data_IF_275525115949
#
_entry.id   IF_275525115949
#
_cell.length_a   1.000
_cell.length_b   1.000
_cell.length_c   1.000
_cell.angle_alpha   90.00
_cell.angle_beta   90.00
_cell.angle_gamma   90.00
#
_symmetry.space_group_name_H-M   'P 1'
#
loop_
_entity.id
_entity.type
_entity.pdbx_description
1 polymer ?
#
# COMPACT_ATOMS: atom_id res chain seq x y z
N UNK A 1 70.22 4.84 -11.31
CA UNK A 1 70.18 4.70 -10.03
C UNK A 1 68.75 5.37 -9.20
N UNK A 2 67.76 4.83 -9.17
CA UNK A 2 66.63 4.92 -8.96
C UNK A 2 66.57 5.09 -7.20
N UNK A 3 65.88 5.94 -6.17
CA UNK A 3 65.78 5.48 -5.63
C UNK A 3 64.78 4.72 -4.47
N UNK A 4 65.35 4.21 -3.97
CA UNK A 4 64.15 2.96 -3.32
C UNK A 4 63.33 3.84 -2.42
N UNK A 5 62.04 3.44 -1.72
CA UNK A 5 61.28 4.01 -0.94
C UNK A 5 61.40 2.99 0.15
N UNK A 6 61.55 3.36 1.63
CA UNK A 6 61.30 2.63 2.56
C UNK A 6 59.75 2.90 3.15
N UNK A 7 58.93 2.14 2.65
CA UNK A 7 57.14 1.85 3.44
C UNK A 7 57.44 1.90 5.06
N UNK A 8 57.47 2.60 5.93
CA UNK A 8 57.04 1.99 7.49
C UNK A 8 55.23 1.49 7.70
N UNK A 9 54.73 2.63 7.31
CA UNK A 9 53.12 2.29 7.27
C UNK A 9 52.21 2.90 6.50
N UNK A 10 51.14 2.42 6.26
CA UNK A 10 49.93 3.54 5.40
C UNK A 10 48.49 3.62 6.73
N UNK A 11 48.33 4.79 6.23
CA UNK A 11 46.84 4.87 7.44
C UNK A 11 46.13 5.06 6.14
N UNK A 12 44.54 4.67 6.29
CA UNK A 12 43.77 4.61 5.33
C UNK A 12 42.09 5.35 6.18
N UNK A 13 42.08 6.07 5.82
CA UNK A 13 40.94 6.67 6.77
C UNK A 13 39.26 6.18 5.78
N UNK A 14 38.23 5.77 6.50
CA UNK A 14 37.14 5.70 6.16
C UNK A 14 36.57 6.95 6.76
N UNK A 15 36.12 7.55 5.68
CA UNK A 15 34.95 8.66 5.81
C UNK A 15 33.94 8.39 6.21
N UNK A 16 33.69 7.49 5.93
CA UNK A 16 31.80 7.32 6.19
C UNK A 16 31.41 6.85 7.70
N UNK A 17 32.48 6.26 8.25
CA UNK A 17 32.49 5.94 9.57
C UNK A 17 33.60 6.60 10.93
N UNK A 18 34.52 7.73 10.22
CA UNK A 18 35.52 8.39 10.47
C UNK A 18 36.19 7.72 11.59
N UNK A 19 36.59 6.76 10.77
CA UNK A 19 37.27 5.67 11.33
C UNK A 19 38.98 5.42 10.89
N UNK A 20 40.16 5.48 10.89
CA UNK A 20 41.57 5.22 10.53
C UNK A 20 42.25 3.79 10.67
N UNK A 21 42.76 3.31 9.42
CA UNK A 21 42.86 1.83 9.62
C UNK A 21 44.61 1.89 9.50
N UNK A 22 45.21 1.21 9.85
CA UNK A 22 47.10 1.27 10.06
C UNK A 22 47.27 -0.29 9.49
N UNK A 23 47.80 0.34 8.19
CA UNK A 23 48.88 -1.08 8.16
C UNK A 23 50.69 -0.86 8.15
N UNK A 24 50.65 -1.47 8.90
CA UNK A 24 52.72 -1.87 9.45
C UNK A 24 53.04 -2.58 8.09
N UNK A 25 54.01 -2.08 7.14
CA UNK A 25 54.22 -2.04 6.31
C UNK A 25 55.88 -2.63 6.17
N UNK A 26 56.77 -1.90 6.94
CA UNK A 26 58.32 -1.72 7.16
C UNK A 26 58.94 -2.79 5.98
N UNK A 27 58.82 -1.91 4.80
CA UNK A 27 59.56 -2.35 3.81
C UNK A 27 60.15 -1.75 2.85
N UNK A 28 60.70 -2.18 2.12
CA UNK A 28 61.51 -0.89 1.21
C UNK A 28 60.61 -1.48 -0.48
N UNK A 29 60.07 -0.40 -0.77
CA UNK A 29 59.69 -0.80 -2.27
C UNK A 29 59.90 -0.55 -3.23
N UNK A 30 61.67 -1.55 -4.05
CA UNK A 30 62.62 -1.12 -4.57
C UNK A 30 63.31 -2.25 -5.08
N UNK A 31 63.54 -1.31 -6.44
CA UNK A 31 64.08 -2.86 -7.83
C UNK A 31 65.55 -3.05 -7.53
N UNK A 32 66.00 -2.50 -6.43
CA UNK A 32 67.22 -2.21 -6.53
C UNK A 32 68.26 -2.85 -4.55
N UNK A 33 67.28 -2.64 -3.78
CA UNK A 33 67.13 -2.83 -2.22
C UNK A 33 66.02 -3.00 -1.36
N UNK A 34 66.36 -4.02 -0.52
CA UNK A 34 65.02 -5.00 0.13
C UNK A 34 65.03 -5.97 -0.61
N UNK A 35 64.01 -6.45 -0.43
CA UNK A 35 63.37 -8.16 -1.78
C UNK A 35 63.22 -7.62 -3.23
N UNK A 36 63.70 -6.14 -3.64
CA UNK A 36 63.68 -5.95 -4.97
C UNK A 36 62.40 -6.28 -5.61
N UNK A 37 61.13 -5.80 -4.73
CA UNK A 37 59.92 -5.85 -5.06
C UNK A 37 59.37 -4.38 -4.83
N UNK A 38 58.65 -3.92 -5.59
CA UNK A 38 58.05 -2.28 -5.42
C UNK A 38 56.09 -3.13 -5.31
N UNK A 39 55.62 -3.88 -5.15
CA UNK A 39 54.17 -4.23 -4.66
C UNK A 39 54.32 -5.20 -3.89
N UNK A 40 53.78 -4.88 -2.52
CA UNK A 40 53.38 -5.83 -1.66
C UNK A 40 51.63 -5.77 -1.03
N UNK A 41 51.13 -7.00 -0.60
CA UNK A 41 50.19 -7.04 0.35
C UNK A 41 50.31 -7.02 1.73
N UNK A 42 49.16 -6.17 2.38
CA UNK A 42 49.37 -6.35 3.75
C UNK A 42 48.55 -6.15 3.79
N UNK A 43 48.46 -6.65 5.68
CA UNK A 43 47.22 -7.34 6.12
C UNK A 43 46.90 -6.19 7.46
N UNK A 44 45.86 -5.76 7.32
CA UNK A 44 45.29 -4.42 8.36
C UNK A 44 45.80 -5.16 9.47
N UNK A 45 46.53 -4.28 10.64
CA UNK A 45 47.21 -4.74 11.94
C UNK A 45 45.68 -4.70 12.76
N UNK A 46 44.83 -4.45 13.00
CA UNK A 46 43.90 -4.05 13.82
C UNK A 46 41.99 -4.83 12.87
N UNK A 47 42.59 -5.33 12.89
CA UNK A 47 40.70 -6.77 13.26
C UNK A 47 40.75 -8.34 12.80
N UNK A 48 40.49 -8.86 13.51
CA UNK A 48 40.22 -10.10 13.71
C UNK A 48 39.40 -10.56 12.59
N UNK A 49 39.60 -11.43 11.98
CA UNK A 49 39.15 -12.89 11.04
C UNK A 49 37.20 -12.65 11.61
N UNK A 50 36.75 -12.16 10.63
CA UNK A 50 35.21 -12.18 10.89
C UNK A 50 34.53 -12.98 9.38
N UNK A 51 34.21 -14.15 10.00
CA UNK A 51 33.00 -14.89 8.78
C UNK A 51 32.17 -14.04 8.73
N UNK A 52 31.29 -14.52 7.42
CA UNK A 52 29.84 -14.06 6.80
C UNK A 52 29.98 -12.35 6.20
N UNK A 53 30.44 -11.86 4.86
CA UNK A 53 30.00 -11.00 4.43
C UNK A 53 28.79 -11.16 3.60
N UNK A 54 27.58 -10.86 4.68
CA UNK A 54 26.00 -10.39 3.68
C UNK A 54 26.13 -10.07 2.46
N UNK A 55 26.42 -10.28 1.44
CA UNK A 55 25.79 -9.67 0.23
C UNK A 55 24.60 -9.08 0.14
N UNK A 56 24.50 -7.80 -0.17
CA UNK A 56 23.33 -7.33 -0.17
C UNK A 56 22.98 -6.90 -1.98
N UNK A 57 22.40 -7.68 -2.92
CA UNK A 57 22.48 -7.36 -4.04
C UNK A 57 20.60 -6.40 -4.40
N UNK A 58 20.79 -5.45 -4.87
CA UNK A 58 19.67 -4.43 -5.22
C UNK A 58 19.14 -4.92 -6.95
N UNK A 59 18.15 -4.58 -7.02
CA UNK A 59 17.61 -5.08 -8.56
C UNK A 59 15.96 -4.36 -8.85
N UNK A 60 15.88 -3.00 -10.07
CA UNK A 60 15.05 -2.58 -10.34
C UNK A 60 14.45 -3.02 -11.86
N UNK A 61 12.87 -3.05 -11.16
CA UNK A 61 12.17 -3.44 -12.84
C UNK A 61 10.77 -3.00 -13.22
N UNK A 62 10.44 -2.53 -13.66
CA UNK A 62 8.88 -2.35 -14.06
C UNK A 62 8.02 -3.01 -13.82
N UNK A 63 6.50 -2.57 -13.00
CA UNK A 63 5.99 -3.33 -12.97
C UNK A 63 4.41 -2.62 -13.03
N UNK A 64 3.31 -3.43 -13.36
CA UNK A 64 2.11 -3.03 -13.07
C UNK A 64 1.63 -2.53 -11.59
N UNK A 65 0.46 -1.68 -11.45
CA UNK A 65 0.57 -1.73 -10.02
C UNK A 65 -0.44 -2.51 -8.91
N UNK A 66 0.98 -3.32 -8.12
CA UNK A 66 0.06 -4.43 -7.80
C UNK A 66 -0.49 -4.58 -6.80
N UNK A 67 -0.99 -3.08 -6.21
CA UNK A 67 -1.51 -3.02 -4.51
C UNK A 67 -0.85 -3.12 -3.63
N UNK A 68 -1.61 -4.13 -2.48
CA UNK A 68 -0.63 -4.25 -1.42
C UNK A 68 0.08 -5.46 -1.49
N UNK A 69 1.22 -5.77 -1.28
CA UNK A 69 1.89 -7.28 -1.39
C UNK A 69 1.49 -8.03 -0.62
N UNK A 70 1.03 -8.90 -0.31
CA UNK A 70 0.82 -10.08 0.87
C UNK A 70 2.31 -11.05 1.02
N UNK A 71 2.50 -11.22 -0.81
CA UNK A 71 3.35 -12.78 -0.20
C UNK A 71 4.34 -12.51 -1.88
N UNK A 72 6.04 -13.24 -2.03
CA UNK A 72 6.24 -13.63 -2.72
C UNK A 72 6.90 -15.03 -3.27
N UNK A 73 6.73 -15.27 -4.77
CA UNK A 73 7.50 -16.53 -4.95
C UNK A 73 8.93 -16.49 -5.34
N UNK A 74 9.59 -17.53 -4.71
CA UNK A 74 11.27 -17.02 -4.94
C UNK A 74 12.03 -18.34 -5.52
N UNK A 75 12.58 -18.30 -6.82
CA UNK A 75 13.33 -19.88 -7.07
C UNK A 75 14.59 -19.62 -7.70
N UNK A 76 15.74 -20.06 -7.32
CA UNK A 76 17.19 -20.48 -7.93
C UNK A 76 16.55 -21.05 -9.10
N UNK A 77 16.98 -20.56 -10.10
CA UNK A 77 16.55 -21.12 -11.90
C UNK A 77 18.23 -21.35 -11.95
N UNK A 78 18.78 -22.59 -12.60
CA UNK A 78 19.95 -22.55 -13.71
C UNK A 78 19.21 -22.01 -14.89
N UNK A 79 20.32 -21.08 -15.49
CA UNK A 79 20.38 -21.00 -17.08
C UNK A 79 20.42 -21.89 -17.42
N UNK A 80 19.43 -21.53 -19.11
CA UNK A 80 19.18 -22.43 -20.26
C UNK A 80 20.91 -23.32 -20.74
N UNK A 81 21.16 -24.52 -20.60
CA UNK A 81 22.58 -25.07 -21.35
C UNK A 81 23.64 -24.97 -20.60
N UNK A 82 23.69 -24.30 -19.35
CA UNK A 82 24.54 -24.92 -18.07
C UNK A 82 24.56 -26.29 -17.67
N UNK A 83 25.70 -26.87 -17.26
CA UNK A 83 26.03 -28.81 -17.02
C UNK A 83 25.84 -28.16 -14.97
N UNK A 84 24.44 -28.57 -14.64
CA UNK A 84 24.41 -28.39 -13.12
C UNK A 84 25.30 -29.79 -12.23
N UNK A 85 26.21 -29.18 -11.50
CA UNK A 85 26.79 -30.08 -10.66
C UNK A 85 26.33 -31.25 -9.69
N UNK A 86 26.78 -32.33 -9.50
CA UNK A 86 25.76 -33.26 -8.74
C UNK A 86 25.76 -32.77 -7.47
N UNK A 87 26.66 -32.00 -6.95
CA UNK A 87 26.71 -31.52 -6.02
C UNK A 87 25.79 -30.53 -5.66
N UNK A 88 24.53 -30.84 -4.49
CA UNK A 88 23.67 -29.51 -4.26
C UNK A 88 23.86 -28.34 -4.53
N UNK A 89 23.44 -27.17 -5.23
CA UNK A 89 23.72 -25.91 -5.45
C UNK A 89 22.58 -25.14 -4.81
N UNK A 90 22.71 -24.73 -3.39
CA UNK A 90 22.24 -23.41 -2.49
C UNK A 90 22.36 -22.17 -2.89
N UNK A 91 21.15 -21.24 -2.78
CA UNK A 91 21.20 -20.02 -2.63
C UNK A 91 20.19 -19.70 -0.86
N UNK A 92 21.73 -19.22 0.11
CA UNK A 92 20.89 -18.55 1.04
C UNK A 92 20.14 -17.35 0.93
N UNK A 93 18.48 -17.51 1.13
CA UNK A 93 18.09 -16.31 0.72
C UNK A 93 18.21 -15.87 2.05
N UNK A 94 18.28 -14.93 3.12
CA UNK A 94 18.25 -14.33 4.27
C UNK A 94 17.17 -13.48 4.37
N UNK A 95 16.78 -12.39 3.93
CA UNK A 95 15.62 -11.52 3.85
C UNK A 95 15.58 -10.37 2.29
N UNK A 96 14.80 -10.14 1.80
CA UNK A 96 14.07 -9.89 0.99
C UNK A 96 13.60 -8.21 1.21
N UNK A 97 13.75 -7.28 0.87
CA UNK A 97 13.02 -6.02 0.87
C UNK A 97 12.77 -5.41 -0.61
N UNK A 98 11.38 -5.24 -0.65
CA UNK A 98 10.69 -4.64 -1.68
C UNK A 98 10.47 -2.99 -1.45
N UNK A 99 10.80 -2.13 -2.20
CA UNK A 99 10.16 -1.06 -2.26
C UNK A 99 9.48 -0.56 -3.18
N UNK A 100 8.20 -0.04 -3.23
CA UNK A 100 7.59 0.55 -4.13
C UNK A 100 8.33 1.66 -4.21
N UNK A 101 8.50 2.23 -5.68
CA UNK A 101 8.88 3.83 -6.11
C UNK A 101 8.19 4.75 -6.36
N UNK A 102 6.69 4.68 -6.30
CA UNK A 102 5.93 5.57 -6.70
C UNK A 102 5.22 6.55 -5.51
N UNK A 103 5.72 5.61 -4.14
CA UNK A 103 4.75 6.30 -3.32
C UNK A 103 6.18 5.86 -1.69
N UNK A 104 6.48 5.08 -2.13
CA UNK A 104 7.62 4.64 -1.46
C UNK A 104 7.70 3.51 -0.18
N UNK A 105 6.58 3.13 -0.32
CA UNK A 105 6.17 1.93 0.68
C UNK A 105 7.32 0.68 0.49
N UNK A 106 7.48 0.00 2.04
CA UNK A 106 8.30 -0.79 2.22
C UNK A 106 8.00 -2.03 2.47
N UNK A 107 8.00 -3.23 1.82
CA UNK A 107 7.77 -4.62 2.23
C UNK A 107 8.81 -5.46 2.54
N UNK A 108 8.65 -6.01 4.02
CA UNK A 108 9.68 -6.99 4.51
C UNK A 108 9.42 -8.25 4.45
N UNK A 109 10.44 -9.25 3.92
CA UNK A 109 10.03 -10.38 3.56
C UNK A 109 11.42 -11.57 4.80
N UNK A 110 11.30 -11.96 5.97
CA UNK A 110 12.12 -12.58 6.71
C UNK A 110 12.26 -14.09 6.02
N UNK A 111 13.10 -14.17 5.34
CA UNK A 111 13.00 -15.56 4.96
C UNK A 111 13.83 -16.66 5.45
N UNK A 112 15.05 -16.13 5.96
CA UNK A 112 16.25 -17.08 6.54
C UNK A 112 16.01 -18.85 5.98
N UNK A 113 16.49 -18.64 4.55
CA UNK A 113 15.92 -20.05 3.61
C UNK A 113 17.20 -20.44 2.72
N UNK A 114 17.61 -22.01 2.82
CA UNK A 114 18.20 -22.11 1.45
C UNK A 114 17.10 -22.29 0.71
N UNK A 115 17.36 -21.96 -0.63
CA UNK A 115 16.66 -22.15 -2.04
C UNK A 115 17.16 -23.13 -2.78
N UNK A 116 17.36 -24.30 -2.86
CA UNK A 116 18.26 -25.16 -4.02
C UNK A 116 18.00 -25.09 -5.33
N UNK A 117 19.05 -25.00 -6.33
CA UNK A 117 19.18 -24.77 -7.68
C UNK A 117 18.20 -25.60 -8.49
N UNK A 118 17.43 -25.45 -9.37
CA UNK A 118 16.66 -26.21 -10.09
C UNK A 118 16.38 -26.01 -11.64
N UNK A 119 16.39 -26.76 -12.58
CA UNK A 119 15.76 -26.81 -13.87
C UNK A 119 14.12 -25.93 -14.02
N UNK A 120 13.41 -25.84 -13.70
CA UNK A 120 12.01 -26.04 -13.69
C UNK A 120 11.51 -24.72 -13.21
N UNK A 121 10.84 -23.81 -13.73
CA UNK A 121 10.24 -22.65 -12.99
C UNK A 121 9.19 -23.20 -11.56
N UNK A 122 8.52 -23.99 -11.67
CA UNK A 122 7.81 -24.71 -10.73
C UNK A 122 8.08 -24.71 -9.47
N UNK A 123 9.91 -24.62 -9.16
CA UNK A 123 10.07 -25.14 -7.69
C UNK A 123 10.69 -23.71 -7.58
N UNK A 124 9.43 -23.07 -6.24
CA UNK A 124 9.52 -21.86 -5.90
C UNK A 124 9.50 -22.00 -4.26
N UNK A 125 10.05 -21.28 -3.20
CA UNK A 125 8.82 -20.69 -2.29
C UNK A 125 8.61 -19.40 -2.14
N UNK A 126 7.18 -19.71 -1.20
CA UNK A 126 6.51 -18.59 -1.42
C UNK A 126 6.79 -18.16 0.41
N UNK A 127 7.58 -16.00 0.15
CA UNK A 127 7.60 -15.74 1.40
C UNK A 127 6.61 -15.11 1.64
N UNK A 128 5.21 -14.68 2.44
CA UNK A 128 4.33 -13.95 3.35
C UNK A 128 5.67 -12.79 3.78
N UNK A 129 5.07 -11.46 3.50
CA UNK A 129 5.19 -10.04 4.22
C UNK A 129 5.31 -10.44 5.41
N UNK A 130 6.37 -9.91 6.29
CA UNK A 130 6.73 -9.75 7.64
C UNK A 130 6.50 -8.39 8.41
N UNK A 131 6.28 -7.50 7.55
CA UNK A 131 6.18 -6.18 8.02
C UNK A 131 6.18 -5.00 6.47
N UNK A 132 4.95 -4.24 6.76
CA UNK A 132 5.01 -3.51 5.95
C UNK A 132 5.27 -1.58 6.41
N UNK A 133 6.29 -0.60 6.05
CA UNK A 133 6.09 0.41 6.53
C UNK A 133 5.72 1.74 5.23
N UNK A 134 4.41 1.87 5.36
CA UNK A 134 4.31 2.93 4.82
C UNK A 134 4.74 4.41 4.92
N UNK A 135 4.78 4.82 3.47
CA UNK A 135 5.44 6.01 3.61
C UNK A 135 4.42 7.19 3.91
N UNK A 136 5.40 8.29 4.37
CA UNK A 136 4.02 9.72 4.08
C UNK A 136 3.57 10.05 2.97
N UNK A 137 4.22 9.61 1.83
CA UNK A 137 3.44 9.86 0.67
C UNK A 137 1.59 8.95 0.57
N UNK A 138 1.95 7.87 0.85
CA UNK A 138 1.52 6.62 0.90
C UNK A 138 -0.09 7.29 2.04
N UNK A 139 0.17 7.72 2.98
CA UNK A 139 -0.36 8.02 4.13
C UNK A 139 -1.13 9.22 3.58
N UNK A 140 -0.82 10.64 3.04
CA UNK A 140 -1.27 11.53 2.67
C UNK A 140 -2.29 10.85 1.15
N UNK A 141 -1.60 10.53 0.79
CA UNK A 141 -2.57 9.97 -0.48
C UNK A 141 -4.23 9.21 0.33
N UNK A 142 -3.87 8.43 0.95
CA UNK A 142 -5.38 8.04 1.61
C UNK A 142 -6.34 8.81 2.55
N UNK A 143 -5.98 9.98 2.35
CA UNK A 143 -6.23 11.29 2.82
C UNK A 143 -6.94 12.24 1.92
N UNK A 144 -6.90 11.69 0.82
CA UNK A 144 -7.32 12.85 -0.27
C UNK A 144 -8.89 12.27 -0.61
N UNK A 145 -9.83 13.53 -0.12
CA UNK A 145 -10.95 13.41 -0.28
C UNK A 145 -11.46 12.65 -1.63
N UNK A 146 -12.88 11.37 -1.52
CA UNK A 146 -13.05 11.09 -2.66
C UNK A 146 -14.43 11.64 -2.26
N UNK A 147 -15.16 12.33 -3.84
CA UNK A 147 -16.61 12.04 -4.32
C UNK A 147 -17.15 10.64 -4.38
N UNK A 148 -18.38 10.41 -3.22
CA UNK A 148 -19.60 9.75 -3.53
C UNK A 148 -20.88 10.65 -4.26
N UNK A 149 -21.20 10.07 -5.23
CA UNK A 149 -22.17 10.66 -5.90
C UNK A 149 -23.53 9.69 -5.33
N UNK A 150 -24.31 10.30 -4.58
CA UNK A 150 -25.88 9.83 -3.86
C UNK A 150 -27.09 10.34 -5.01
N UNK A 151 -27.43 8.90 -5.04
CA UNK A 151 -28.96 9.69 -6.13
C UNK A 151 -30.56 9.00 -5.55
N UNK A 152 -31.01 9.58 -4.75
CA UNK A 152 -32.07 8.46 -4.14
C UNK A 152 -33.17 8.82 -4.83
N UNK A 153 -33.98 8.10 -5.26
CA UNK A 153 -35.49 7.60 -5.93
C UNK A 153 -36.48 7.97 -4.96
N UNK A 154 -37.29 8.89 -4.67
CA UNK A 154 -38.66 8.57 -4.43
C UNK A 154 -39.69 7.98 -4.94
N UNK A 155 -40.09 7.42 -4.60
CA UNK A 155 -41.67 6.00 -5.00
C UNK A 155 -42.74 7.35 -5.66
N UNK A 156 -43.52 6.58 -6.07
CA UNK A 156 -44.78 7.06 -7.17
C UNK A 156 -46.26 6.98 -6.60
N UNK A 157 -46.24 6.47 -5.24
CA UNK A 157 -47.16 6.99 -4.64
C UNK A 157 -47.81 8.35 -4.38
N UNK A 158 -49.09 8.31 -4.04
CA UNK A 158 -49.93 9.85 -3.78
C UNK A 158 -49.09 10.20 -2.17
N UNK A 159 -48.63 11.47 -2.45
CA UNK A 159 -47.99 12.27 -1.46
C UNK A 159 -46.92 11.13 -0.41
N UNK A 160 -46.00 10.76 -1.82
CA UNK A 160 -44.83 10.33 -1.45
C UNK A 160 -43.66 11.11 -1.31
N UNK A 161 -43.68 12.44 -1.81
CA UNK A 161 -42.90 13.65 -1.80
C UNK A 161 -42.67 14.46 -0.20
N UNK A 162 -41.46 14.69 0.28
CA UNK A 162 -41.51 15.23 1.48
C UNK A 162 -40.97 16.75 1.17
N UNK A 163 -41.49 17.59 2.37
CA UNK A 163 -40.81 19.04 2.36
C UNK A 163 -39.93 19.55 3.54
N UNK A 164 -39.54 18.15 4.15
CA UNK A 164 -38.89 17.94 5.21
C UNK A 164 -37.39 17.67 4.68
N UNK A 165 -36.35 17.99 6.14
CA UNK A 165 -34.78 18.09 5.80
C UNK A 165 -34.45 16.06 5.65
N UNK A 166 -33.39 16.48 4.25
CA UNK A 166 -33.38 14.74 4.57
C UNK A 166 -31.70 14.72 5.07
N UNK A 167 -31.24 13.83 5.60
CA UNK A 167 -29.93 13.57 5.46
C UNK A 167 -29.78 12.23 5.30
N UNK A 168 -28.22 12.10 4.97
CA UNK A 168 -27.63 10.80 4.35
C UNK A 168 -26.49 10.83 5.66
N UNK A 169 -26.55 9.24 6.57
CA UNK A 169 -24.80 8.70 6.72
C UNK A 169 -24.58 7.31 5.59
N UNK A 170 -23.44 7.55 5.16
CA UNK A 170 -23.09 6.38 4.49
C UNK A 170 -21.81 6.13 5.32
N UNK A 171 -22.52 3.94 5.80
CA UNK A 171 -20.88 3.56 6.61
C UNK A 171 -20.34 2.64 5.28
N UNK A 172 -19.34 2.16 5.69
CA UNK A 172 -18.21 1.85 4.60
C UNK A 172 -17.23 0.71 5.64
N UNK A 173 -16.05 0.84 4.85
CA UNK A 173 -14.93 -0.24 5.67
C UNK A 173 -14.02 0.18 6.42
N UNK A 174 -13.59 1.44 5.82
CA UNK A 174 -12.95 2.41 6.59
C UNK A 174 -13.42 3.32 7.26
N UNK A 175 -14.96 3.35 7.85
CA UNK A 175 -15.45 4.24 8.52
C UNK A 175 -16.78 4.69 7.64
N UNK A 176 -17.08 6.26 8.32
CA UNK A 176 -18.34 6.53 7.78
C UNK A 176 -18.38 8.22 7.64
N UNK A 177 -19.27 8.64 6.75
CA UNK A 177 -19.82 10.03 6.77
C UNK A 177 -20.03 11.10 7.24
N UNK A 178 -20.43 10.74 8.53
CA UNK A 178 -21.38 11.18 9.26
C UNK A 178 -22.43 11.73 8.56
N UNK A 179 -23.13 12.34 9.75
CA UNK A 179 -24.77 13.03 9.19
C UNK A 179 -24.93 14.17 8.14
N UNK A 180 -25.07 14.10 6.98
CA UNK A 180 -24.69 15.11 5.28
C UNK A 180 -26.45 15.13 4.91
N UNK A 181 -26.35 16.30 5.41
CA UNK A 181 -27.92 17.50 4.86
C UNK A 181 -27.86 17.52 3.23
N UNK A 182 -28.95 16.43 2.61
CA UNK A 182 -28.86 16.50 1.28
C UNK A 182 -29.65 17.56 0.77
N UNK A 183 -28.90 18.70 0.28
CA UNK A 183 -29.84 19.73 -0.08
C UNK A 183 -29.18 20.57 -1.32
N UNK A 184 -30.19 21.39 -2.21
CA UNK A 184 -29.50 21.83 -3.62
C UNK A 184 -30.53 23.73 -3.73
N UNK A 185 -29.61 24.55 -3.67
CA UNK A 185 -30.31 25.49 -3.70
C UNK A 185 -31.49 25.73 -4.82
N UNK A 186 -32.54 26.35 -4.38
CA UNK A 186 -33.33 26.70 -5.55
C UNK A 186 -33.98 25.64 -6.47
N UNK A 187 -34.43 24.55 -5.38
CA UNK A 187 -35.11 23.50 -6.10
C UNK A 187 -35.84 22.88 -5.47
N UNK A 188 -37.22 22.36 -5.17
CA UNK A 188 -37.51 21.31 -4.80
C UNK A 188 -37.23 19.92 -5.02
N UNK A 189 -37.30 19.48 -4.11
CA UNK A 189 -36.06 18.11 -3.72
C UNK A 189 -37.25 17.09 -3.20
N UNK A 190 -37.16 15.80 -3.70
CA UNK A 190 -37.44 14.86 -3.04
C UNK A 190 -39.32 14.58 -3.33
N UNK A 191 -40.05 15.60 -4.48
CA UNK A 191 -40.82 15.55 -4.81
C UNK A 191 -41.19 13.93 -5.23
N UNK A 192 -42.79 13.34 -5.65
CA UNK A 192 -43.15 12.22 -5.88
C UNK A 192 -42.76 11.79 -7.27
N UNK A 193 -42.02 10.69 -7.49
CA UNK A 193 -40.96 9.84 -8.73
C UNK A 193 -40.16 10.56 -8.71
N UNK A 194 -39.58 11.66 -8.23
CA UNK A 194 -38.18 12.02 -8.89
C UNK A 194 -37.08 11.52 -8.32
N UNK A 195 -36.44 12.14 -9.06
CA UNK A 195 -34.95 11.43 -8.82
C UNK A 195 -33.66 12.45 -8.32
N UNK A 196 -33.40 12.59 -7.29
CA UNK A 196 -32.12 13.35 -6.84
C UNK A 196 -30.92 13.22 -6.64
N UNK A 197 -30.08 13.73 -7.12
CA UNK A 197 -28.52 13.59 -6.99
C UNK A 197 -27.54 14.45 -6.47
N UNK A 198 -27.02 14.13 -5.39
CA UNK A 198 -26.32 14.90 -4.80
C UNK A 198 -24.58 13.93 -4.49
N UNK A 199 -23.32 15.20 -4.04
CA UNK A 199 -22.17 14.63 -3.70
C UNK A 199 -21.90 14.75 -2.52
N UNK A 200 -21.20 13.85 -2.05
CA UNK A 200 -21.00 13.63 -0.22
C UNK A 200 -19.31 13.89 -0.77
N UNK A 201 -18.33 14.36 -0.07
CA UNK A 201 -16.93 14.12 -0.52
C UNK A 201 -16.71 14.18 1.42
N UNK A 202 -15.83 13.04 1.41
CA UNK A 202 -15.36 12.20 2.29
C UNK A 202 -13.66 11.22 2.07
N UNK A 203 -13.41 10.82 3.14
CA UNK A 203 -12.23 10.15 2.50
C UNK A 203 -12.55 8.41 2.11
N UNK A 204 -11.84 7.79 1.75
CA UNK A 204 -12.24 6.63 1.12
C UNK A 204 -12.28 5.81 1.84
N UNK A 205 -14.22 5.40 1.77
CA UNK A 205 -15.10 4.48 3.04
C UNK A 205 -14.74 2.76 2.45
N UNK A 206 -14.09 2.52 1.18
CA UNK A 206 -13.91 1.36 1.12
C UNK A 206 -15.26 0.98 0.86
N UNK A 207 -15.05 -1.05 0.90
CA UNK A 207 -16.79 -1.48 0.57
C UNK A 207 -17.71 -0.72 1.50
N UNK A 208 -18.74 -0.42 0.67
CA UNK A 208 -19.68 0.35 1.51
C UNK A 208 -20.74 -0.85 1.86
N UNK A 209 -21.49 -0.62 3.33
CA UNK A 209 -21.85 -1.93 3.88
C UNK A 209 -23.32 -1.41 4.31
N UNK A 210 -23.54 -0.17 4.67
CA UNK A 210 -24.66 0.48 4.93
C UNK A 210 -25.03 1.93 4.54
N UNK A 211 -26.39 2.27 4.33
CA UNK A 211 -26.72 3.49 4.36
C UNK A 211 -27.67 4.18 5.22
N UNK A 212 -27.72 5.67 6.11
CA UNK A 212 -28.82 5.27 6.89
C UNK A 212 -29.70 6.79 6.00
N UNK A 213 -30.27 6.75 5.88
CA UNK A 213 -31.14 7.96 5.36
C UNK A 213 -32.60 8.39 6.34
N UNK A 214 -32.28 9.26 6.54
CA UNK A 214 -33.31 10.06 7.56
C UNK A 214 -33.83 11.64 6.98
N UNK A 215 -34.90 11.66 8.28
CA UNK A 215 -35.81 13.31 7.70
C UNK A 215 -36.05 13.51 9.54
N UNK A 216 -36.06 14.96 9.56
CA UNK A 216 -36.12 15.81 10.63
C UNK A 216 -38.06 15.73 10.99
N UNK A 217 -38.87 15.68 9.97
CA UNK A 217 -40.09 15.58 10.13
C UNK A 217 -40.07 17.43 10.12
N UNK A 218 -39.93 17.91 9.78
CA UNK A 218 -40.25 19.48 9.16
C UNK A 218 -41.43 19.31 8.40
N UNK A 219 -41.60 20.60 7.81
CA UNK A 219 -42.66 20.66 6.74
C UNK A 219 -44.26 20.26 6.90
N UNK A 220 -45.13 20.52 6.21
CA UNK A 220 -46.42 20.31 5.99
C UNK A 220 -46.98 19.00 5.43
N UNK A 221 -46.23 18.12 5.29
CA UNK A 221 -46.07 17.01 4.30
C UNK A 221 -44.61 16.29 4.67
N UNK A 222 -44.06 15.98 5.53
CA UNK A 222 -42.95 15.18 5.95
C UNK A 222 -42.88 13.90 5.83
N UNK A 223 -43.80 12.90 5.45
CA UNK A 223 -43.54 11.76 4.93
C UNK A 223 -43.06 11.48 3.80
N UNK A 224 -42.60 10.54 3.77
CA UNK A 224 -41.49 10.40 2.43
C UNK A 224 -41.64 8.95 2.16
N UNK A 225 -41.86 8.29 1.01
CA UNK A 225 -41.45 6.93 0.28
C UNK A 225 -40.78 6.65 -0.22
N UNK A 226 -39.49 6.18 0.01
CA UNK A 226 -38.35 5.73 -0.46
C UNK A 226 -38.65 4.56 -1.29
N UNK A 227 -38.14 4.80 -2.69
CA UNK A 227 -38.15 3.53 -3.39
C UNK A 227 -36.41 2.74 -2.93
N UNK A 228 -35.40 3.44 -3.45
CA UNK A 228 -33.77 3.50 -3.26
C UNK A 228 -32.91 4.28 -3.06
N UNK A 229 -31.78 4.18 -2.72
CA UNK A 229 -30.27 5.02 -3.28
C UNK A 229 -29.68 4.00 -3.67
N UNK A 230 -28.89 5.18 -4.22
CA UNK A 230 -27.83 4.90 -5.23
C UNK A 230 -26.43 5.29 -4.88
N UNK A 231 -25.45 4.75 -4.42
CA UNK A 231 -24.20 5.45 -4.09
C UNK A 231 -22.88 4.74 -5.03
N UNK A 232 -22.31 6.08 -5.19
CA UNK A 232 -21.55 5.39 -6.43
C UNK A 232 -19.83 6.12 -6.05
N UNK A 233 -18.88 5.77 -6.06
CA UNK A 233 -17.43 6.19 -5.53
C UNK A 233 -17.34 7.07 -7.19
N UNK A 234 -16.74 7.84 -6.74
CA UNK A 234 -16.33 8.56 -8.26
C UNK A 234 -15.17 8.16 -8.82
N UNK A 235 -14.42 7.78 -7.63
CA UNK A 235 -12.64 7.87 -8.54
C UNK A 235 -12.95 6.03 -8.65
N UNK A 236 -13.37 4.82 -8.29
CA UNK A 236 -13.44 3.95 -8.96
C UNK A 236 -14.48 3.51 -9.66
N UNK A 237 -15.15 4.23 -9.80
CA UNK A 237 -17.00 3.85 -10.57
C UNK A 237 -18.02 2.83 -10.14
N UNK A 238 -17.69 2.29 -9.09
CA UNK A 238 -18.43 1.42 -8.61
C UNK A 238 -19.55 1.86 -7.62
N UNK A 239 -20.83 1.14 -8.50
CA UNK A 239 -21.75 2.14 -7.46
C UNK A 239 -23.01 1.11 -6.86
N UNK A 240 -23.34 1.23 -5.98
CA UNK A 240 -24.29 0.35 -4.87
C UNK A 240 -25.61 0.74 -4.71
N UNK A 241 -25.90 -0.29 -4.92
CA UNK A 241 -27.71 0.08 -4.70
C UNK A 241 -28.23 -0.40 -3.64
N UNK A 242 -29.22 0.49 -2.58
CA UNK A 242 -29.89 0.57 -1.79
C UNK A 242 -31.58 0.51 -1.72
N UNK A 243 -31.83 -0.84 -1.56
CA UNK A 243 -33.24 -0.74 -2.14
C UNK A 243 -33.84 -0.26 -0.53
N UNK A 244 -34.84 0.30 -0.50
CA UNK A 244 -35.75 0.79 0.84
C UNK A 244 -37.16 0.09 0.58
N UNK A 245 -37.89 0.97 -0.54
CA UNK A 245 -39.39 0.46 -0.94
C UNK A 245 -40.21 0.88 0.88
N UNK A 246 -39.65 1.53 1.12
CA UNK A 246 -40.92 2.03 2.33
C UNK A 246 -40.92 3.38 2.72
N UNK A 247 -42.19 3.66 3.36
CA UNK A 247 -42.68 4.98 4.33
C UNK A 247 -41.19 5.41 5.24
N UNK A 248 -41.01 6.43 5.12
CA UNK A 248 -40.74 6.87 6.54
C UNK A 248 -41.56 8.08 7.19
N UNK A 249 -42.32 8.03 7.62
CA UNK A 249 -43.50 8.61 8.34
C UNK A 249 -43.75 8.39 10.11
N UNK A 250 -44.01 9.46 10.36
CA UNK A 250 -44.55 8.90 11.62
C UNK A 250 -46.21 8.49 11.72
N UNK A 251 -46.46 8.46 10.87
CA UNK A 251 -48.47 8.41 10.51
C UNK A 251 -48.31 7.00 9.82
N UNK A 252 -47.09 6.85 8.89
CA UNK A 252 -47.63 5.32 7.70
C UNK A 252 -46.34 4.59 8.15
N UNK A 253 -46.08 3.13 7.45
CA UNK A 253 -45.67 2.34 7.85
C UNK A 253 -44.99 1.87 8.95
N UNK A 254 -44.19 2.11 9.26
CA UNK A 254 -43.61 1.66 11.06
C UNK A 254 -43.38 2.85 11.83
N UNK A 255 -44.05 4.04 11.17
CA UNK A 255 -43.70 5.46 12.24
C UNK A 255 -42.06 5.89 12.49
N UNK A 256 -41.43 4.86 11.65
CA UNK A 256 -40.26 5.63 11.68
C UNK A 256 -39.89 6.68 10.80
N UNK A 257 -39.13 7.41 10.88
CA UNK A 257 -38.50 8.81 9.79
C UNK A 257 -37.08 8.35 9.44
N UNK A 258 -36.33 7.18 9.32
CA UNK A 258 -35.51 7.10 9.15
C UNK A 258 -35.19 5.53 9.08
N UNK A 259 -33.52 4.97 8.19
CA UNK A 259 -33.56 3.73 7.59
C UNK A 259 -32.48 3.86 7.22
N UNK A 260 -31.93 2.33 8.26
CA UNK A 260 -30.65 1.73 7.76
C UNK A 260 -30.97 0.66 6.50
N UNK A 261 -30.35 1.19 5.40
CA UNK A 261 -30.42 -0.13 4.06
C UNK A 261 -29.31 -0.49 3.91
N UNK A 262 -29.21 -1.82 3.54
CA UNK A 262 -27.66 -2.43 3.28
C UNK A 262 -27.99 -2.78 1.50
N UNK A 263 -26.61 -3.35 0.95
CA UNK A 263 -26.38 -3.47 -0.42
C UNK A 263 -27.57 -4.53 -0.76
N UNK A 264 -27.91 -3.84 -1.89
CA UNK A 264 -28.61 -5.14 -2.62
C UNK A 264 -27.66 -6.29 -2.82
N UNK A 265 -28.04 -7.25 -3.19
CA UNK A 265 -27.00 -8.52 -3.75
C UNK A 265 -27.76 -8.69 -5.52
#
# INVERSE_FOLDING_TARGET
>A
IFPGWHLSYVDVKDNSRDETFRFQCDCWLSKSEGDRQTVRDFACANNEIRDELEETNTFEFDSVYLGDIASLCVGHLAREDRFIPKRELVWHVKAITITEMEYGNVYFFNCDCLIPLKRKRKYFKVFEVTKTTESFASKVQSLVPVKYEVIVTTGYEPGAGTDANVFVTIFGANGDTGKRELKQKMRNLFERGSTNRFFVETLELGELRKVRLEHDGSGHCSGWLVEKVEVTNTSTGVATIFTCGRWLDKKRGDGLTWRDLFPSV
#
